data_IF_894193485280
#
_entry.id   IF_894193485280
#
_cell.length_a   1.000
_cell.length_b   1.000
_cell.length_c   1.000
_cell.angle_alpha   90.00
_cell.angle_beta   90.00
_cell.angle_gamma   90.00
#
_symmetry.space_group_name_H-M   'P 1'
#
loop_
_entity.id
_entity.type
_entity.pdbx_description
1 polymer ?
#
# COMPACT_ATOMS: atom_id res chain seq x y z
N UNK A 1 -14.69 -17.70 16.71
CA UNK A 1 -13.76 -17.04 16.79
C UNK A 1 -12.93 -16.13 15.78
N UNK A 2 -13.24 -14.90 16.71
CA UNK A 2 -12.75 -13.56 14.75
C UNK A 2 -11.24 -13.87 14.71
N UNK A 3 -10.88 -13.91 13.72
CA UNK A 3 -9.16 -14.04 13.21
C UNK A 3 -9.53 -12.49 12.56
N UNK A 4 -8.20 -12.08 12.73
CA UNK A 4 -7.33 -11.29 12.63
C UNK A 4 -6.07 -11.29 11.34
N UNK A 5 -6.31 -10.48 10.13
CA UNK A 5 -5.54 -10.66 9.04
C UNK A 5 -5.20 -9.28 8.79
N UNK A 6 -3.67 -9.18 9.17
CA UNK A 6 -2.79 -8.03 8.79
C UNK A 6 -2.83 -7.79 7.64
N UNK A 7 -2.70 -6.78 6.58
CA UNK A 7 -1.95 -6.68 5.31
C UNK A 7 -1.46 -5.84 5.29
N UNK A 8 -0.06 -5.35 4.60
CA UNK A 8 0.60 -4.12 4.65
C UNK A 8 1.34 -4.02 3.39
N UNK A 9 0.64 -2.82 2.54
CA UNK A 9 1.25 -2.26 1.31
C UNK A 9 2.23 -1.28 1.16
N UNK A 10 2.94 -1.14 -0.03
CA UNK A 10 3.81 -0.30 -0.32
C UNK A 10 3.16 1.14 -0.35
N UNK A 11 1.57 1.24 -1.18
CA UNK A 11 1.29 2.33 -1.18
C UNK A 11 0.26 2.70 -0.09
N UNK A 12 -0.70 3.49 -0.29
CA UNK A 12 -1.79 3.76 1.13
C UNK A 12 -2.64 2.52 1.07
N UNK A 13 -3.08 2.52 1.93
CA UNK A 13 -4.11 1.69 2.78
C UNK A 13 -5.88 2.43 3.22
N UNK A 14 -7.00 2.12 2.73
CA UNK A 14 -7.27 0.75 2.21
C UNK A 14 -6.96 0.37 1.07
N UNK A 15 -6.94 -0.70 0.14
CA UNK A 15 -6.81 -1.35 -0.84
C UNK A 15 -7.96 -1.60 -1.32
N UNK A 16 -8.67 -0.64 -1.82
CA UNK A 16 -10.33 -0.79 -2.36
C UNK A 16 -10.39 -1.09 -3.61
N UNK A 17 -9.22 -2.09 -4.45
CA UNK A 17 -9.15 -2.46 -5.54
C UNK A 17 -8.51 -3.83 -5.32
N UNK A 18 -8.37 -4.04 -4.05
CA UNK A 18 -8.16 -5.64 -4.13
C UNK A 18 -8.53 -6.68 -2.93
N UNK A 19 -9.11 -5.88 -2.02
CA UNK A 19 -9.71 -6.46 -0.79
C UNK A 19 -10.54 -6.81 -1.18
N UNK A 20 -11.80 -6.29 -1.54
CA UNK A 20 -13.30 -6.77 -2.11
C UNK A 20 -13.03 -7.88 -2.30
N UNK A 21 -11.84 -8.09 -3.63
CA UNK A 21 -11.80 -9.78 -3.74
C UNK A 21 -11.20 -10.90 -3.22
N UNK A 22 -10.48 -10.29 -2.25
CA UNK A 22 -9.92 -11.61 -1.51
C UNK A 22 -10.95 -11.58 -0.01
N UNK A 23 -11.60 -10.42 0.41
CA UNK A 23 -12.83 -11.02 1.37
C UNK A 23 -13.45 -12.11 1.00
N UNK A 24 -13.94 -12.62 0.17
CA UNK A 24 -14.83 -13.94 -0.01
C UNK A 24 -14.12 -15.36 0.21
N UNK A 25 -13.02 -15.29 -0.15
CA UNK A 25 -11.94 -16.06 -0.02
C UNK A 25 -12.01 -16.72 1.32
N UNK A 26 -11.38 -15.35 2.17
CA UNK A 26 -11.07 -15.76 3.64
C UNK A 26 -12.56 -15.85 4.58
N UNK A 27 -13.30 -15.25 3.87
CA UNK A 27 -14.99 -16.15 4.78
C UNK A 27 -14.81 -15.00 5.93
N UNK A 28 -16.24 -15.18 6.40
CA UNK A 28 -16.92 -14.04 7.16
C UNK A 28 -16.46 -13.94 8.59
N UNK A 29 -15.61 -14.90 9.00
CA UNK A 29 -14.79 -14.84 10.26
C UNK A 29 -13.41 -14.41 10.26
N UNK A 30 -13.16 -13.52 9.54
CA UNK A 30 -11.61 -12.98 9.19
C UNK A 30 -12.20 -11.11 8.87
N UNK A 31 -11.46 -10.76 10.08
CA UNK A 31 -11.50 -8.71 9.84
C UNK A 31 -9.70 -9.16 9.54
N UNK A 32 -10.39 -8.06 7.76
CA UNK A 32 -8.98 -7.38 7.36
C UNK A 32 -8.46 -6.12 8.14
N UNK A 33 -7.17 -5.95 8.99
CA UNK A 33 -6.42 -4.70 9.33
C UNK A 33 -5.41 -4.29 8.64
N UNK A 34 -5.83 -3.60 7.63
CA UNK A 34 -4.59 -2.55 6.59
C UNK A 34 -3.69 -1.63 7.02
N UNK A 35 -2.51 -1.40 6.35
CA UNK A 35 -1.69 -0.31 6.88
C UNK A 35 -0.87 -0.14 5.25
N UNK A 36 -0.60 1.15 5.13
CA UNK A 36 0.22 1.37 3.74
C UNK A 36 1.77 1.89 4.22
N UNK A 37 3.16 1.61 3.31
CA UNK A 37 3.93 2.58 4.13
C UNK A 37 3.70 3.94 3.53
N UNK A 38 3.04 4.30 2.74
CA UNK A 38 2.68 6.09 1.99
C UNK A 38 1.45 6.32 3.05
N UNK A 39 1.00 5.31 3.93
CA UNK A 39 -0.15 6.10 4.77
C UNK A 39 0.18 7.58 5.26
N UNK A 40 -0.88 8.46 5.34
CA UNK A 40 -0.50 9.52 5.98
C UNK A 40 0.19 10.72 4.87
N UNK A 41 0.53 9.81 3.76
CA UNK A 41 1.32 11.20 2.82
C UNK A 41 0.54 11.97 1.95
N UNK A 42 0.85 13.27 1.83
CA UNK A 42 0.53 13.98 0.47
C UNK A 42 1.37 13.39 -1.33
N UNK A 43 0.31 13.54 -2.23
CA UNK A 43 1.11 13.86 -3.40
C UNK A 43 2.47 14.31 -3.33
N UNK A 44 2.74 15.72 -3.21
CA UNK A 44 3.19 15.93 -3.60
C UNK A 44 4.97 15.75 -2.55
N UNK A 45 4.74 15.58 -1.10
CA UNK A 45 5.45 14.44 -0.50
C UNK A 45 6.06 13.07 -0.85
N UNK A 46 5.07 12.24 -1.81
CA UNK A 46 5.64 10.94 -2.31
C UNK A 46 5.99 11.43 -3.64
N UNK A 47 6.20 12.19 -4.22
CA UNK A 47 6.73 12.79 -5.59
C UNK A 47 8.71 12.96 -5.04
N UNK A 48 8.36 13.78 -4.11
CA UNK A 48 9.98 13.83 -3.31
C UNK A 48 10.84 12.16 -3.62
N UNK A 49 9.84 10.99 -3.43
CA UNK A 49 10.21 9.54 -3.66
C UNK A 49 10.73 9.34 -4.81
N UNK A 50 10.33 9.88 -5.64
CA UNK A 50 10.79 9.52 -6.80
C UNK A 50 11.83 8.39 -7.30
N UNK A 51 11.86 7.25 -7.88
CA UNK A 51 13.51 7.13 -8.41
C UNK A 51 14.15 7.67 -9.73
N UNK A 52 15.57 7.64 -8.90
CA UNK A 52 16.86 8.49 -9.70
C UNK A 52 17.54 6.87 -10.44
N UNK A 53 18.35 7.16 -11.27
CA UNK A 53 19.14 6.78 -11.84
C UNK A 53 19.59 5.53 -11.11
N UNK A 54 19.78 4.32 -11.16
CA UNK A 54 19.72 2.79 -10.79
C UNK A 54 18.98 2.43 -9.33
N UNK A 55 17.79 3.05 -9.21
CA UNK A 55 16.97 3.31 -8.14
C UNK A 55 16.55 1.94 -8.61
N UNK A 56 16.12 0.86 -7.48
CA UNK A 56 14.67 -0.07 -7.64
C UNK A 56 14.11 0.55 -7.64
N UNK A 57 12.80 0.18 -8.81
CA UNK A 57 11.34 1.19 -8.85
C UNK A 57 10.39 -0.09 -8.41
N UNK A 58 9.42 0.74 -7.38
CA UNK A 58 8.30 0.29 -7.22
C UNK A 58 7.46 1.41 -8.14
N UNK A 59 5.86 0.59 -8.22
CA UNK A 59 4.58 1.12 -8.68
C UNK A 59 3.62 0.70 -7.81
N UNK A 60 3.27 1.79 -7.12
CA UNK A 60 2.40 1.34 -6.29
C UNK A 60 0.85 2.28 -6.09
N UNK A 61 -0.06 2.21 -5.11
CA UNK A 61 -0.97 3.37 -5.57
C UNK A 61 -1.86 3.85 -4.22
N UNK A 62 -1.94 5.14 -4.44
CA UNK A 62 -2.91 6.03 -3.49
C UNK A 62 -3.99 5.95 -2.99
N UNK A 63 -4.54 6.42 -2.06
CA UNK A 63 -5.78 6.39 -1.51
C UNK A 63 -7.02 7.11 -2.61
N UNK A 64 -6.25 7.91 -3.21
CA UNK A 64 -7.53 8.43 -4.15
C UNK A 64 -7.39 7.37 -5.69
N UNK A 65 -6.68 6.19 -5.70
CA UNK A 65 -6.60 5.35 -6.97
C UNK A 65 -5.24 5.62 -7.72
N UNK A 66 -4.89 6.68 -7.46
CA UNK A 66 -4.11 7.18 -8.67
C UNK A 66 -2.24 6.24 -8.56
N UNK A 67 -2.11 6.03 -9.42
CA UNK A 67 -0.67 5.03 -9.37
C UNK A 67 0.98 6.22 -9.12
N UNK A 68 1.46 5.83 -8.52
CA UNK A 68 2.70 6.72 -7.91
C UNK A 68 3.59 5.79 -8.33
N UNK A 69 5.18 6.10 -8.39
CA UNK A 69 6.20 5.54 -8.60
C UNK A 69 7.29 5.75 -7.80
N UNK A 70 7.89 5.15 -6.86
CA UNK A 70 8.95 5.28 -5.49
C UNK A 70 9.84 4.26 -5.83
N UNK A 71 10.92 5.01 -5.58
CA UNK A 71 12.76 4.55 -5.15
C UNK A 71 11.66 3.49 -3.86
N UNK A 72 12.18 2.02 -3.88
CA UNK A 72 12.51 1.19 -2.87
C UNK A 72 13.43 1.74 -1.60
N UNK A 73 14.21 2.11 -1.73
CA UNK A 73 14.99 2.67 -0.79
C UNK A 73 14.29 3.81 0.27
N UNK A 74 13.36 4.40 0.09
CA UNK A 74 12.41 5.01 1.20
C UNK A 74 11.38 4.17 1.38
N UNK A 75 11.05 3.25 1.50
CA UNK A 75 10.20 2.15 2.01
C UNK A 75 10.71 1.34 2.80
N UNK A 76 12.14 0.89 2.45
CA UNK A 76 12.90 -0.34 3.01
C UNK A 76 13.66 0.29 4.46
N UNK A 77 13.82 1.51 4.04
CA UNK A 77 13.86 1.85 5.20
C UNK A 77 13.47 2.47 6.74
N UNK A 78 12.45 2.10 6.98
CA UNK A 78 11.35 2.00 7.47
C UNK A 78 10.91 1.11 8.50
#
# INVERSE_FOLDING_TARGET
MKRYLGTVTIGQAPRTDIIPDIMPILGENVEVVESGALDGLTKDEVAEMAPKKDDYVLVTRMQDGSSVTVAERYITAR
#
